data_IF_140929834603
#
_entry.id   IF_140929834603
#
_cell.length_a   1.000
_cell.length_b   1.000
_cell.length_c   1.000
_cell.angle_alpha   90.00
_cell.angle_beta   90.00
_cell.angle_gamma   90.00
#
_symmetry.space_group_name_H-M   'P 1'
#
loop_
_entity.id
_entity.type
_entity.pdbx_description
1 polymer ?
#
# COMPACT_ATOMS: atom_id res chain seq x y z
N UNK A 1 19.16 1.85 11.73
CA UNK A 1 18.81 0.37 12.71
C UNK A 1 19.24 -0.70 11.45
N UNK A 2 19.83 -1.76 11.98
CA UNK A 2 20.53 -2.73 11.53
C UNK A 2 18.85 -3.39 10.91
N UNK A 3 19.04 -4.43 9.76
CA UNK A 3 17.68 -5.27 9.17
C UNK A 3 17.10 -6.21 10.54
N UNK A 4 17.73 -6.88 11.28
CA UNK A 4 17.66 -7.75 12.49
C UNK A 4 16.43 -7.08 13.32
N UNK A 5 17.16 -5.90 13.95
CA UNK A 5 16.60 -5.13 14.63
C UNK A 5 14.60 -4.17 14.27
N UNK A 6 15.02 -4.29 12.67
CA UNK A 6 13.66 -4.06 12.36
C UNK A 6 12.46 -5.13 11.78
N UNK A 7 13.06 -6.17 11.69
CA UNK A 7 11.76 -7.24 11.65
C UNK A 7 11.62 -7.78 13.47
N UNK A 8 12.46 -7.48 14.11
CA UNK A 8 11.94 -7.40 15.59
C UNK A 8 11.15 -6.76 15.81
N UNK A 9 11.32 -5.46 15.91
CA UNK A 9 11.05 -4.26 16.32
C UNK A 9 9.14 -4.59 15.93
N UNK A 10 9.22 -5.04 14.45
CA UNK A 10 7.59 -5.28 14.04
C UNK A 10 6.84 -6.55 14.43
N UNK A 11 7.54 -7.47 15.12
CA UNK A 11 7.27 -8.43 15.62
C UNK A 11 6.86 -8.06 17.10
N UNK A 12 7.71 -7.23 18.02
CA UNK A 12 6.85 -6.88 18.75
C UNK A 12 5.92 -5.86 19.12
N UNK A 13 5.85 -5.45 18.36
CA UNK A 13 4.66 -4.62 17.99
C UNK A 13 3.45 -5.34 17.09
N UNK A 14 3.28 -6.46 16.93
CA UNK A 14 2.22 -7.24 16.35
C UNK A 14 1.61 -8.09 17.57
N UNK A 15 2.84 -7.96 18.82
CA UNK A 15 2.36 -8.80 19.88
C UNK A 15 0.70 -7.83 20.39
N UNK A 16 1.17 -6.48 20.88
CA UNK A 16 0.34 -5.69 21.39
C UNK A 16 -0.56 -5.09 21.06
N UNK A 17 -0.85 -5.17 19.21
CA UNK A 17 -1.41 -4.31 18.22
C UNK A 17 -1.99 -5.16 17.52
N UNK A 18 -3.54 -5.02 17.02
CA UNK A 18 -4.36 -5.75 16.08
C UNK A 18 -3.65 -5.34 14.79
N UNK A 19 -3.17 -4.19 14.75
CA UNK A 19 -2.45 -3.88 13.18
C UNK A 19 -1.11 -3.10 13.09
N UNK A 20 -0.06 -3.81 12.76
CA UNK A 20 0.82 -2.71 12.69
C UNK A 20 1.37 -2.15 11.26
N UNK A 21 1.16 -1.04 11.23
CA UNK A 21 1.12 -0.40 9.53
C UNK A 21 2.51 0.29 9.22
N UNK A 22 3.21 -0.20 8.27
CA UNK A 22 4.68 -0.06 8.05
C UNK A 22 4.58 0.87 6.82
N UNK A 23 5.24 2.16 7.00
CA UNK A 23 5.37 2.92 5.39
C UNK A 23 7.28 2.96 5.16
N UNK A 24 7.51 1.72 4.21
CA UNK A 24 8.51 1.38 3.91
C UNK A 24 9.10 2.11 2.57
N UNK A 25 10.20 2.35 2.46
CA UNK A 25 10.41 2.82 1.63
C UNK A 25 10.82 2.04 0.49
N UNK A 26 10.28 3.04 -1.04
CA UNK A 26 10.76 2.53 -2.10
C UNK A 26 11.66 1.51 -2.60
N UNK A 27 13.22 1.69 -2.64
CA UNK A 27 14.32 1.13 -2.34
C UNK A 27 13.94 -0.47 -1.42
N UNK A 28 14.29 -1.14 -2.19
CA UNK A 28 14.28 -2.76 -2.24
C UNK A 28 15.82 -2.54 -1.23
N UNK A 29 16.23 -2.55 -0.05
CA UNK A 29 17.28 -2.53 0.94
C UNK A 29 17.24 -3.37 1.54
N UNK A 30 18.44 -3.91 2.94
CA UNK A 30 18.43 -5.17 3.46
C UNK A 30 17.10 -4.67 4.87
N UNK A 31 16.77 -3.54 5.06
CA UNK A 31 16.21 -3.07 6.20
C UNK A 31 14.34 -3.51 5.32
N UNK A 32 14.21 -3.11 4.52
CA UNK A 32 13.16 -3.18 3.50
C UNK A 32 12.34 -4.27 3.58
N UNK A 33 13.72 -5.59 2.92
CA UNK A 33 13.59 -6.63 2.85
C UNK A 33 13.32 -7.77 4.39
N UNK A 34 13.74 -7.20 5.51
CA UNK A 34 13.59 -7.36 6.75
C UNK A 34 11.92 -7.29 7.15
N UNK A 35 11.58 -5.72 6.69
CA UNK A 35 10.05 -6.18 6.77
C UNK A 35 9.10 -7.01 6.14
N UNK A 36 9.41 -7.06 4.86
CA UNK A 36 8.52 -7.43 3.88
C UNK A 36 8.74 -9.36 4.35
N UNK A 37 9.66 -9.51 5.27
CA UNK A 37 10.41 -11.36 5.57
C UNK A 37 9.17 -11.33 6.81
N UNK A 38 8.95 -10.11 7.31
CA UNK A 38 7.97 -10.84 8.87
C UNK A 38 6.19 -9.70 8.30
N UNK A 39 6.01 -9.49 7.68
CA UNK A 39 4.65 -8.64 6.64
C UNK A 39 3.75 -9.84 6.59
N UNK A 40 2.39 -9.97 6.63
CA UNK A 40 1.15 -10.68 6.21
C UNK A 40 0.74 -10.10 5.18
N UNK A 41 0.86 -8.76 4.29
CA UNK A 41 0.34 -8.58 3.43
C UNK A 41 1.18 -7.42 3.53
N UNK A 42 1.72 -7.15 1.59
CA UNK A 42 1.91 -6.18 0.93
C UNK A 42 1.53 -5.83 0.36
N UNK A 43 1.55 -4.26 0.19
CA UNK A 43 0.76 -2.94 -0.46
C UNK A 43 1.30 -2.36 -1.23
N UNK A 44 1.03 -2.67 -2.41
CA UNK A 44 1.93 -1.77 -3.81
C UNK A 44 1.22 -0.61 -4.29
N UNK A 45 1.65 0.82 -3.61
CA UNK A 45 0.77 2.41 -4.02
C UNK A 45 1.07 2.12 -5.67
N UNK A 46 0.67 2.46 -6.72
CA UNK A 46 0.64 2.93 -7.71
C UNK A 46 -0.15 3.40 -8.33
N UNK A 47 -0.03 4.74 -8.98
CA UNK A 47 -0.84 5.49 -10.11
C UNK A 47 -0.94 4.83 -11.47
N UNK A 48 -1.78 5.66 -12.25
CA UNK A 48 -1.62 5.25 -13.67
C UNK A 48 -1.05 6.07 -14.57
N UNK A 49 0.30 6.28 -14.28
CA UNK A 49 1.04 6.60 -14.70
C UNK A 49 2.61 5.47 -15.81
N UNK A 50 2.28 5.59 -16.40
CA UNK A 50 3.38 4.32 -17.49
C UNK A 50 4.29 3.95 -16.61
N UNK A 51 5.05 5.37 -16.11
CA UNK A 51 6.84 5.18 -15.51
C UNK A 51 6.17 4.66 -13.79
N UNK A 52 5.10 4.88 -13.06
CA UNK A 52 4.49 4.36 -11.76
C UNK A 52 4.31 2.64 -12.00
N UNK A 53 3.62 2.39 -13.14
CA UNK A 53 3.34 0.44 -13.71
C UNK A 53 5.24 0.06 -13.61
N UNK A 54 5.89 0.46 -14.45
CA UNK A 54 6.98 -0.03 -14.73
C UNK A 54 7.45 -0.01 -13.77
N UNK A 55 7.98 0.81 -13.14
CA UNK A 55 8.32 0.72 -11.32
C UNK A 55 7.81 -0.52 -10.54
N UNK A 56 6.16 -0.69 -10.49
CA UNK A 56 5.36 -1.28 -9.63
C UNK A 56 5.95 -2.76 -10.49
N UNK A 57 6.05 -2.79 -11.70
CA UNK A 57 6.25 -4.16 -12.73
C UNK A 57 7.67 -4.48 -12.07
N UNK A 58 8.48 -4.07 -12.17
CA UNK A 58 10.21 -4.07 -11.22
C UNK A 58 10.45 -4.74 -10.16
N UNK A 59 9.45 -4.36 -9.30
CA UNK A 59 9.14 -5.04 -7.64
C UNK A 59 8.59 -5.90 -7.71
N UNK A 60 7.33 -6.17 -8.29
CA UNK A 60 6.73 -7.41 -8.38
C UNK A 60 7.93 -8.66 -9.33
N UNK A 61 8.86 -8.21 -10.54
CA UNK A 61 9.15 -9.24 -10.65
C UNK A 61 10.45 -9.84 -9.08
N UNK A 62 10.99 -8.52 -9.04
CA UNK A 62 11.93 -8.83 -7.80
C UNK A 62 11.22 -9.57 -6.55
N UNK A 63 10.16 -9.43 -6.09
CA UNK A 63 9.46 -9.88 -5.24
C UNK A 63 8.90 -11.40 -5.69
N UNK A 64 8.83 -11.79 -6.62
CA UNK A 64 8.86 -13.60 -7.40
C UNK A 64 10.09 -14.07 -7.09
N UNK A 65 11.05 -13.16 -8.19
CA UNK A 65 12.67 -13.68 -7.60
C UNK A 65 12.96 -14.43 -6.17
N UNK A 66 12.40 -13.26 -5.19
CA UNK A 66 12.80 -13.76 -3.95
C UNK A 66 11.54 -14.60 -3.26
N UNK A 67 10.88 -15.24 -3.89
CA UNK A 67 9.71 -15.94 -3.53
C UNK A 67 8.50 -15.39 -2.86
N UNK A 68 8.64 -14.47 -2.55
CA UNK A 68 7.58 -13.62 -1.96
C UNK A 68 5.89 -13.94 -2.21
N UNK A 69 6.03 -13.84 -3.69
CA UNK A 69 4.85 -14.05 -4.33
C UNK A 69 4.39 -15.69 -4.22
N UNK A 70 2.99 -15.98 -4.01
CA UNK A 70 2.69 -16.74 -3.21
C UNK A 70 2.21 -17.43 -1.77
N UNK A 71 3.69 -16.70 -1.11
CA UNK A 71 3.79 -16.81 0.30
C UNK A 71 3.00 -15.69 1.23
N UNK A 72 3.18 -14.21 0.44
CA UNK A 72 2.66 -13.33 1.19
C UNK A 72 1.45 -12.93 0.16
N UNK A 73 0.46 -12.79 0.32
CA UNK A 73 -0.45 -11.72 -0.53
C UNK A 73 0.05 -10.44 -0.70
N UNK A 74 0.41 -9.91 -2.06
CA UNK A 74 0.78 -9.11 -2.55
C UNK A 74 -0.70 -8.29 -3.38
N UNK A 75 -1.08 -7.16 -2.82
CA UNK A 75 -2.32 -6.36 -3.08
C UNK A 75 -1.61 -4.82 -4.41
N UNK A 76 -2.58 -4.20 -4.92
CA UNK A 76 -2.70 -2.84 -5.28
C UNK A 76 -3.65 -2.07 -4.74
N UNK A 77 -3.05 -0.89 -4.39
CA UNK A 77 -3.55 0.35 -4.25
C UNK A 77 -3.32 1.30 -5.37
N UNK A 78 -4.74 1.98 -6.33
CA UNK A 78 -4.14 2.78 -7.10
C UNK A 78 -4.46 4.28 -6.38
N UNK A 79 -3.49 4.93 -6.45
CA UNK A 79 -3.19 6.82 -5.83
C UNK A 79 -3.84 7.49 -6.99
N UNK A 80 -4.02 8.47 -6.47
CA UNK A 80 -4.63 9.72 -8.04
C UNK A 80 -5.50 8.67 -9.20
N UNK A 81 -6.51 8.22 -8.86
CA UNK A 81 -7.33 7.32 -9.39
C UNK A 81 -8.07 8.14 -10.73
N UNK A 82 -8.40 9.34 -10.24
CA UNK A 82 -8.87 9.90 -11.04
C UNK A 82 -8.05 10.80 -12.22
N UNK A 83 -6.57 10.84 -12.38
CA UNK A 83 -6.03 10.58 -12.71
C UNK A 83 -5.51 9.65 -14.54
N UNK A 84 -6.45 8.64 -14.64
CA UNK A 84 -6.28 8.27 -15.31
C UNK A 84 -6.79 8.28 -16.70
N UNK A 85 -4.99 8.66 -17.10
CA UNK A 85 -4.87 8.95 -19.11
C UNK A 85 -5.60 7.54 -19.81
N UNK A 86 -6.22 7.55 -20.04
CA UNK A 86 -6.74 5.95 -20.96
C UNK A 86 -6.77 4.48 -20.50
N UNK A 87 -6.02 4.36 -19.14
CA UNK A 87 -5.85 2.94 -18.81
C UNK A 87 -7.15 2.59 -17.12
N UNK A 88 -7.30 1.30 -17.47
CA UNK A 88 -8.47 0.96 -16.06
C UNK A 88 -7.97 0.30 -15.27
N UNK A 89 -8.43 0.24 -13.85
CA UNK A 89 -8.16 -1.04 -12.99
C UNK A 89 -8.40 -2.12 -13.62
N UNK A 90 -9.06 -2.65 -14.48
CA UNK A 90 -8.88 -4.11 -15.03
C UNK A 90 -7.58 -4.16 -15.60
N UNK A 91 -7.20 -2.94 -16.49
CA UNK A 91 -5.81 -2.76 -17.31
C UNK A 91 -4.31 -2.87 -16.38
N UNK A 92 -4.63 -2.17 -15.32
CA UNK A 92 -3.71 -2.75 -14.12
C UNK A 92 -3.47 -3.74 -13.64
N UNK A 93 -4.27 -4.06 -13.63
CA UNK A 93 -4.91 -5.69 -12.96
C UNK A 93 -4.55 -6.72 -13.97
N UNK A 94 -4.67 -6.63 -15.11
CA UNK A 94 -4.09 -7.32 -16.09
C UNK A 94 -2.42 -7.67 -16.36
N UNK A 95 -2.26 -5.73 -16.05
CA UNK A 95 -0.82 -5.51 -16.76
C UNK A 95 0.07 -6.23 -15.65
N UNK A 96 -0.04 -5.93 -14.19
CA UNK A 96 0.50 -5.99 -13.10
C UNK A 96 0.56 -7.50 -12.61
N UNK A 97 -0.41 -8.58 -12.91
CA UNK A 97 -1.40 -9.75 -12.43
C UNK A 97 -1.03 -9.86 -10.90
N UNK A 98 -1.72 -8.50 -10.75
CA UNK A 98 -1.61 -8.64 -8.95
C UNK A 98 -3.71 -7.82 -9.20
N UNK A 99 -4.59 -8.17 -7.80
CA UNK A 99 -5.46 -7.33 -7.46
C UNK A 99 -5.56 -6.51 -6.93
N UNK A 100 -6.08 -5.29 -7.27
CA UNK A 100 -6.79 -3.91 -6.82
C UNK A 100 -7.65 -3.85 -5.93
N UNK A 101 -7.40 -3.29 -5.02
CA UNK A 101 -8.49 -3.40 -3.65
C UNK A 101 -8.29 -2.40 -3.18
N UNK A 102 -8.24 -1.11 -3.85
CA UNK A 102 -8.30 -0.11 -3.36
C UNK A 102 -8.15 1.54 -4.77
N UNK A 103 -8.62 1.80 -4.86
CA UNK A 103 -8.52 3.29 -5.55
C UNK A 103 -8.85 4.55 -4.96
N UNK A 104 -8.00 5.32 -4.59
CA UNK A 104 -7.83 6.65 -4.28
C UNK A 104 -7.75 8.01 -4.49
N UNK A 105 -8.63 8.31 -4.65
CA UNK A 105 -9.45 9.64 -5.54
C UNK A 105 -8.28 11.10 -5.18
N UNK A 106 -7.90 11.79 -6.25
CA UNK A 106 -6.99 13.43 -5.68
C UNK A 106 -7.51 14.36 -5.11
N UNK A 107 -7.14 14.89 -4.07
CA UNK A 107 -7.81 16.13 -3.44
C UNK A 107 -6.41 16.88 -2.64
N UNK A 108 -5.87 17.34 -3.63
CA UNK A 108 -4.46 18.03 -3.24
C UNK A 108 -4.49 19.10 -1.74
N UNK A 109 -6.25 19.45 -1.78
CA UNK A 109 -6.15 20.97 -1.15
C UNK A 109 -6.60 20.14 0.23
N UNK A 110 -7.17 18.74 0.24
CA UNK A 110 -7.68 18.49 1.55
C UNK A 110 -6.54 17.81 1.80
N UNK A 111 -5.49 16.59 1.90
CA UNK A 111 -3.99 16.26 2.07
C UNK A 111 -3.63 17.87 2.43
N UNK A 112 -3.36 18.37 1.78
CA UNK A 112 -2.09 20.00 2.23
C UNK A 112 -3.08 20.12 3.54
N UNK A 113 -4.36 20.81 3.33
CA UNK A 113 -4.80 21.62 4.86
C UNK A 113 -4.99 20.25 6.26
N UNK A 114 -5.01 18.79 5.72
CA UNK A 114 -4.51 17.76 6.64
C UNK A 114 -3.08 18.16 7.24
N UNK A 115 -2.04 18.31 6.34
CA UNK A 115 -0.73 18.13 6.55
C UNK A 115 -0.26 19.76 7.81
N UNK A 116 -0.76 20.46 7.02
CA UNK A 116 -0.73 22.11 7.73
C UNK A 116 -1.44 22.06 9.28
N UNK A 117 -2.43 21.65 9.64
CA UNK A 117 -3.23 20.92 10.82
C UNK A 117 -2.99 20.06 11.54
N UNK A 118 -1.72 19.23 11.58
CA UNK A 118 -1.44 18.43 11.53
C UNK A 118 -2.63 16.81 11.87
N UNK A 119 -3.50 17.09 11.32
CA UNK A 119 -4.74 16.21 11.63
C UNK A 119 -5.14 15.17 10.40
N UNK A 120 -5.22 14.23 11.17
CA UNK A 120 -5.55 12.86 9.50
C UNK A 120 -6.73 13.45 9.04
N UNK A 121 -6.92 13.75 7.69
CA UNK A 121 -8.19 14.05 6.75
C UNK A 121 -9.38 13.17 7.47
N UNK A 122 -9.11 11.70 7.33
CA UNK A 122 -10.14 10.72 7.48
C UNK A 122 -10.76 11.51 8.85
N UNK A 123 -10.45 11.94 9.86
CA UNK A 123 -11.01 12.34 10.64
C UNK A 123 -11.70 13.72 10.58
N UNK A 124 -10.87 14.35 10.38
CA UNK A 124 -11.61 16.40 9.83
C UNK A 124 -12.36 16.16 9.08
N UNK A 125 -12.62 15.16 7.53
CA UNK A 125 -13.63 15.28 6.92
C UNK A 125 -13.79 13.99 6.87
N UNK A 126 -14.50 13.09 7.20
CA UNK A 126 -15.02 11.52 6.87
C UNK A 126 -15.58 11.14 5.74
N UNK A 127 -16.39 12.75 5.56
CA UNK A 127 -17.68 12.10 4.58
C UNK A 127 -16.64 12.63 2.81
N UNK A 128 -15.72 13.32 2.52
CA UNK A 128 -15.11 13.38 1.52
C UNK A 128 -14.47 12.19 1.13
N UNK A 129 -14.34 12.23 -0.59
CA UNK A 129 -14.49 11.04 -1.47
C UNK A 129 -12.74 10.51 -0.67
N UNK A 130 -12.03 11.01 -0.87
CA UNK A 130 -11.04 10.25 0.06
C UNK A 130 -10.66 9.55 0.80
N UNK A 131 -11.49 10.52 2.13
CA UNK A 131 -11.64 9.59 3.27
C UNK A 131 -12.66 8.45 3.27
N UNK A 132 -13.42 8.31 2.36
CA UNK A 132 -14.58 7.31 1.72
C UNK A 132 -13.69 6.42 1.14
N UNK A 133 -12.69 6.27 0.09
CA UNK A 133 -11.73 5.29 0.02
C UNK A 133 -10.90 4.53 0.46
N UNK A 134 -10.39 5.72 1.40
CA UNK A 134 -9.24 4.98 2.82
C UNK A 134 -10.08 4.19 3.25
N UNK A 135 -11.02 4.71 3.76
CA UNK A 135 -12.16 3.82 5.03
C UNK A 135 -12.61 1.97 3.84
N UNK A 136 -12.84 2.32 2.88
CA UNK A 136 -13.16 1.73 2.31
C UNK A 136 -11.99 0.42 2.19
N UNK A 137 -11.00 0.93 1.78
CA UNK A 137 -9.29 0.44 1.69
C UNK A 137 -9.55 -0.41 3.44
N UNK A 138 -9.60 0.39 3.94
CA UNK A 138 -9.45 -0.16 5.57
C UNK A 138 -10.34 -1.60 5.88
N UNK A 139 -11.44 -1.34 5.40
CA UNK A 139 -12.49 -2.55 5.66
C UNK A 139 -12.52 -3.55 4.71
N UNK A 140 -11.36 -3.33 3.33
CA UNK A 140 -11.38 -4.80 2.54
C UNK A 140 -10.31 -5.47 3.77
N UNK A 141 -9.07 -4.81 3.84
CA UNK A 141 -7.95 -5.44 4.22
C UNK A 141 -8.17 -6.20 5.97
N UNK A 142 -9.18 -5.35 6.79
CA UNK A 142 -9.50 -6.21 8.14
C UNK A 142 -10.52 -7.52 7.28
N UNK A 143 -11.18 -7.73 6.29
CA UNK A 143 -11.92 -8.68 6.08
C UNK A 143 -10.73 -9.84 5.23
N UNK A 144 -9.81 -9.29 4.81
CA UNK A 144 -9.05 -10.55 4.09
C UNK A 144 -8.33 -11.29 5.25
N UNK A 145 -7.57 -10.60 6.55
CA UNK A 145 -7.31 -11.42 7.48
C UNK A 145 -8.13 -12.17 8.36
N UNK A 146 -9.58 -11.84 8.16
CA UNK A 146 -10.29 -12.63 8.57
C UNK A 146 -10.50 -14.67 8.09
N UNK A 147 -9.93 -14.25 6.63
CA UNK A 147 -9.84 -15.48 6.09
C UNK A 147 -9.01 -16.23 5.89
#
# INVERSE_FOLDING_TARGET
>A
MAAPDVAMAMQLLAEDHDYVIVDAPSKLGEETLAMLDVADIILLVVTYSQASIANTRAAVDTFEALGYKGRIPILLVVNQSDSAAGMSKGGIEHTLNLPVVGEIPTDWKLVQESLNKQQPFVLSSPNSAVSKAIDALANSLVQQQRR
#
